data_IF_499213861248
#
_entry.id   IF_499213861248
#
_cell.length_a   1.000
_cell.length_b   1.000
_cell.length_c   1.000
_cell.angle_alpha   90.00
_cell.angle_beta   90.00
_cell.angle_gamma   90.00
#
_symmetry.space_group_name_H-M   'P 1'
#
loop_
_entity.id
_entity.type
_entity.pdbx_description
1 polymer ?
#
# COMPACT_ATOMS: atom_id res chain seq x y z
N UNK A 1 -17.60 19.28 16.61
CA UNK A 1 -16.64 19.93 15.50
C UNK A 1 -16.44 18.91 14.56
N UNK A 2 -16.09 19.56 13.32
CA UNK A 2 -16.05 18.93 11.80
C UNK A 2 -14.86 18.19 11.50
N UNK A 3 -14.25 18.74 12.53
CA UNK A 3 -12.77 18.00 12.39
C UNK A 3 -12.71 16.80 13.21
N UNK A 4 -13.95 16.49 13.82
CA UNK A 4 -14.05 15.11 14.75
C UNK A 4 -14.32 14.13 13.80
N UNK A 5 -15.36 14.24 12.68
CA UNK A 5 -16.12 13.18 11.68
C UNK A 5 -14.87 12.96 10.71
N UNK A 6 -14.03 13.85 10.25
CA UNK A 6 -13.46 14.12 9.27
C UNK A 6 -11.74 12.94 9.62
N UNK A 7 -11.43 13.22 11.41
CA UNK A 7 -9.97 12.56 11.71
C UNK A 7 -10.94 11.03 11.60
N UNK A 8 -12.09 10.62 12.65
CA UNK A 8 -12.59 9.53 12.86
C UNK A 8 -12.59 8.95 11.09
N UNK A 9 -13.15 9.40 10.13
CA UNK A 9 -13.13 8.92 9.11
C UNK A 9 -11.67 8.45 8.47
N UNK A 10 -10.72 9.52 8.67
CA UNK A 10 -9.26 9.19 7.99
C UNK A 10 -8.92 8.24 8.76
N UNK A 11 -8.82 7.94 10.20
CA UNK A 11 -8.54 6.95 11.09
C UNK A 11 -8.76 5.19 10.45
N UNK A 12 -9.90 5.39 10.07
CA UNK A 12 -10.44 4.44 10.13
C UNK A 12 -9.85 3.81 8.36
N UNK A 13 -10.11 4.57 7.65
CA UNK A 13 -9.13 4.40 6.38
C UNK A 13 -7.81 4.17 6.36
N UNK A 14 -6.75 4.65 7.01
CA UNK A 14 -5.44 4.30 7.53
C UNK A 14 -5.18 2.98 8.72
N UNK A 15 -6.25 2.94 8.97
CA UNK A 15 -6.35 1.24 9.99
C UNK A 15 -6.70 0.44 8.94
N UNK A 16 -7.40 0.61 8.21
CA UNK A 16 -8.12 -0.64 6.76
C UNK A 16 -6.92 -0.32 6.08
N UNK A 17 -6.17 0.14 5.66
CA UNK A 17 -4.77 0.51 4.77
C UNK A 17 -3.78 -0.38 5.22
N UNK A 18 -3.50 0.30 6.71
CA UNK A 18 -2.35 -0.26 7.06
C UNK A 18 -2.84 -1.88 7.51
N UNK A 19 -3.43 -2.06 7.86
CA UNK A 19 -3.86 -3.51 8.13
C UNK A 19 -3.91 -4.34 6.79
N UNK A 20 -4.20 -4.40 5.64
CA UNK A 20 -3.88 -4.59 4.59
C UNK A 20 -2.35 -4.45 4.12
N UNK A 21 -1.92 -3.48 4.15
CA UNK A 21 -0.61 -3.39 3.74
C UNK A 21 0.75 -3.88 4.62
N UNK A 22 0.41 -4.00 5.48
CA UNK A 22 1.28 -4.35 7.16
C UNK A 22 0.92 -6.26 6.21
N UNK A 23 0.27 -6.95 5.69
CA UNK A 23 -0.15 -8.07 6.08
C UNK A 23 0.81 -8.64 4.43
N UNK A 24 0.48 -7.65 3.40
CA UNK A 24 1.23 -7.73 2.26
C UNK A 24 2.54 -8.09 2.25
N UNK A 25 3.21 -6.50 3.29
CA UNK A 25 4.85 -6.54 3.46
C UNK A 25 5.25 -7.86 4.11
N UNK A 26 3.93 -8.47 5.15
CA UNK A 26 4.82 -9.60 5.97
C UNK A 26 5.22 -10.94 4.81
N UNK A 27 3.42 -10.96 3.81
CA UNK A 27 4.20 -12.21 3.10
C UNK A 27 5.30 -12.14 1.83
N UNK A 28 5.22 -11.02 1.50
CA UNK A 28 5.80 -10.45 0.77
C UNK A 28 7.83 -10.27 0.67
N UNK A 29 8.02 -9.10 1.97
CA UNK A 29 9.31 -8.50 1.93
C UNK A 29 9.68 -9.49 3.29
N UNK A 30 8.97 -9.88 4.41
CA UNK A 30 9.96 -10.18 5.53
C UNK A 30 10.64 -12.07 4.84
N UNK A 31 9.83 -12.37 4.00
CA UNK A 31 10.26 -14.10 3.55
C UNK A 31 10.96 -13.30 2.57
N UNK A 32 11.42 -12.99 1.89
CA UNK A 32 12.67 -12.43 0.84
C UNK A 32 14.13 -12.83 1.45
N UNK A 33 14.81 -13.46 0.36
CA UNK A 33 16.08 -13.77 1.07
C UNK A 33 17.08 -12.44 1.50
N UNK A 34 17.68 -12.34 2.20
CA UNK A 34 18.89 -11.80 2.72
C UNK A 34 19.37 -10.68 1.98
N UNK A 35 19.25 -9.18 1.46
CA UNK A 35 19.86 -8.14 1.18
C UNK A 35 19.19 -8.18 -0.69
N UNK A 36 18.31 -8.90 -0.71
CA UNK A 36 17.89 -8.75 -2.47
C UNK A 36 17.04 -7.63 -2.79
N UNK A 37 17.01 -6.57 -1.43
CA UNK A 37 16.41 -5.33 -1.47
C UNK A 37 17.11 -4.15 -1.03
N UNK A 38 18.53 -4.84 -0.55
CA UNK A 38 19.07 -3.97 -0.17
C UNK A 38 18.46 -3.31 1.04
N UNK A 39 19.62 -2.42 1.74
CA UNK A 39 19.45 -2.03 3.15
C UNK A 39 18.19 -0.93 2.85
N UNK A 40 18.23 -0.08 1.89
CA UNK A 40 17.01 1.30 1.79
C UNK A 40 15.72 0.48 0.81
N UNK A 41 15.74 -0.89 1.22
CA UNK A 41 14.21 -1.23 0.71
C UNK A 41 13.28 -1.14 1.31
N UNK A 42 12.67 -0.16 0.93
CA UNK A 42 11.18 0.32 1.12
C UNK A 42 9.84 -0.55 0.57
N UNK A 43 9.35 -0.83 1.23
CA UNK A 43 8.09 -1.40 0.64
C UNK A 43 7.41 -0.16 -0.73
N UNK A 44 7.93 -1.12 -1.72
CA UNK A 44 6.78 -0.59 -2.80
C UNK A 44 5.16 -0.49 -2.86
N UNK A 45 5.40 0.83 -2.77
CA UNK A 45 3.65 1.43 -2.94
C UNK A 45 3.73 2.19 -4.06
N UNK A 46 2.58 2.49 -4.52
CA UNK A 46 2.22 3.68 -6.04
C UNK A 46 0.35 4.29 -5.02
N UNK A 47 0.44 5.13 -5.82
CA UNK A 47 -0.62 5.91 -5.70
C UNK A 47 -1.70 5.82 -7.26
N UNK A 48 -3.44 5.31 -6.97
CA UNK A 48 -3.94 5.28 -8.57
C UNK A 48 -4.97 5.75 -8.18
N UNK A 49 -5.41 6.30 -9.16
CA UNK A 49 -6.73 7.15 -9.37
C UNK A 49 -7.74 6.45 -9.40
N UNK A 50 -9.30 6.21 -9.20
CA UNK A 50 -10.06 5.53 -9.37
C UNK A 50 -11.24 6.05 -9.13
N UNK A 51 -12.38 6.61 -9.55
CA UNK A 51 -13.55 7.31 -9.65
C UNK A 51 -13.37 8.32 -8.90
N UNK A 52 -12.37 9.55 -9.26
CA UNK A 52 -12.20 10.57 -7.82
C UNK A 52 -11.66 10.21 -6.47
N UNK A 53 -11.39 9.25 -6.47
CA UNK A 53 -10.54 8.96 -5.23
C UNK A 53 -9.07 8.42 -5.28
N UNK A 54 -7.92 8.51 -4.93
CA UNK A 54 -6.69 8.09 -4.73
C UNK A 54 -6.55 6.79 -3.76
N UNK A 55 -5.97 5.62 -4.47
CA UNK A 55 -5.88 4.13 -3.80
C UNK A 55 -4.34 4.26 -3.92
N UNK A 56 -3.56 3.90 -2.25
CA UNK A 56 -2.23 3.06 -1.78
C UNK A 56 -2.31 2.00 -2.41
N UNK A 57 -1.72 1.24 -3.00
CA UNK A 57 -1.45 0.11 -3.60
C UNK A 57 -0.15 -0.34 -3.24
N UNK A 58 -0.22 -1.49 -3.38
CA UNK A 58 1.31 -2.46 -3.42
C UNK A 58 1.92 -2.65 -4.68
N UNK A 59 3.04 -2.48 -5.43
CA UNK A 59 3.43 -2.63 -6.74
C UNK A 59 4.88 -3.69 -6.57
N UNK A 60 5.17 -4.10 -5.84
CA UNK A 60 5.72 -5.26 -5.50
C UNK A 60 5.06 -6.74 -5.22
N UNK A 61 5.28 -7.96 -5.98
CA UNK A 61 4.88 -9.17 -5.14
C UNK A 61 6.09 -10.14 -4.91
N UNK A 62 6.48 -10.92 -3.78
CA UNK A 62 7.02 -11.99 -4.32
C UNK A 62 7.26 -13.30 -5.19
N UNK A 63 6.22 -13.38 -5.20
CA UNK A 63 5.52 -14.58 -6.34
C UNK A 63 6.34 -14.02 -7.83
N UNK A 64 5.71 -12.57 -7.96
CA UNK A 64 6.08 -12.33 -9.47
C UNK A 64 7.88 -12.12 -9.68
N UNK A 65 8.44 -11.34 -8.03
CA UNK A 65 9.88 -11.33 -8.12
C UNK A 65 10.75 -12.53 -8.58
N UNK A 66 9.78 -13.94 -8.04
CA UNK A 66 10.61 -15.07 -8.18
C UNK A 66 10.30 -15.34 -9.48
N UNK A 67 9.43 -15.30 -10.34
CA UNK A 67 9.16 -15.42 -11.64
C UNK A 67 10.16 -15.06 -12.53
N UNK A 68 10.12 -13.45 -12.24
CA UNK A 68 10.81 -12.47 -13.43
C UNK A 68 12.23 -11.44 -12.60
N UNK A 69 12.58 -12.03 -11.48
CA UNK A 69 13.88 -11.67 -11.20
C UNK A 69 14.09 -10.09 -10.97
N UNK A 70 12.66 -9.06 -10.81
CA UNK A 70 12.43 -7.98 -11.11
C UNK A 70 12.15 -7.65 -10.04
N UNK A 71 12.63 -6.15 -9.19
CA UNK A 71 12.19 -5.62 -7.59
C UNK A 71 11.04 -4.49 -7.94
N UNK A 72 11.39 -3.51 -8.49
CA UNK A 72 10.60 -2.51 -8.89
C UNK A 72 9.59 -2.55 -9.48
N UNK A 73 8.28 -2.09 -8.85
CA UNK A 73 6.67 -2.13 -9.83
C UNK A 73 6.63 -3.31 -10.62
N UNK A 74 7.13 -4.70 -9.45
CA UNK A 74 6.88 -6.15 -10.79
C UNK A 74 5.74 -6.65 -11.10
N UNK A 75 4.37 -5.76 -10.48
CA UNK A 75 3.31 -5.86 -10.55
C UNK A 75 2.88 -4.56 -11.64
N UNK A 76 2.75 -5.10 -12.87
CA UNK A 76 2.17 -4.37 -14.25
C UNK A 76 0.82 -3.66 -13.96
N UNK A 77 -0.23 -3.96 -13.13
CA UNK A 77 -1.64 -3.51 -13.27
C UNK A 77 -1.91 -3.62 -11.65
N UNK A 78 -1.48 -3.19 -10.58
CA UNK A 78 -1.97 -2.90 -9.20
C UNK A 78 -3.65 -2.70 -9.38
N UNK A 79 -4.09 -1.99 -9.72
CA UNK A 79 -5.41 -1.73 -9.94
C UNK A 79 -6.45 -3.05 -10.10
N UNK A 80 -6.02 -3.94 -11.58
CA UNK A 80 -6.39 -5.10 -11.07
C UNK A 80 -6.54 -6.21 -10.68
N UNK A 81 -5.32 -6.14 -9.76
CA UNK A 81 -4.74 -6.93 -8.81
C UNK A 81 -4.99 -7.09 -7.85
N UNK A 82 -5.57 -5.92 -6.93
CA UNK A 82 -6.28 -5.55 -6.23
C UNK A 82 -7.83 -5.09 -6.19
N UNK A 83 -8.47 -5.27 -7.43
CA UNK A 83 -9.85 -4.65 -7.17
C UNK A 83 -10.78 -5.19 -6.49
N UNK A 84 -10.74 -5.86 -5.73
CA UNK A 84 -11.57 -7.06 -5.01
C UNK A 84 -11.60 -6.37 -4.16
N UNK A 85 -10.35 -5.93 -3.32
CA UNK A 85 -10.01 -5.26 -1.99
C UNK A 85 -10.39 -3.37 -1.98
N UNK A 86 -10.22 -3.39 -3.34
CA UNK A 86 -11.23 -2.21 -3.67
C UNK A 86 -12.34 -2.05 -3.63
N UNK A 87 -13.31 -2.62 -4.19
CA UNK A 87 -14.40 -3.04 -4.27
C UNK A 87 -15.51 -3.20 -2.41
N UNK A 88 -14.47 -4.57 -2.38
CA UNK A 88 -14.91 -4.44 -0.87
C UNK A 88 -14.30 -3.38 0.48
N UNK A 89 -13.71 -2.43 0.34
CA UNK A 89 -13.56 -1.72 1.25
C UNK A 89 -12.54 -2.09 2.23
N UNK A 90 -11.68 -3.20 1.74
CA UNK A 90 -10.51 -3.95 2.30
C UNK A 90 -9.30 -2.36 2.17
N UNK A 91 -9.15 -2.15 1.18
CA UNK A 91 -8.51 -0.89 0.88
C UNK A 91 -9.17 0.49 0.40
N UNK A 92 -8.98 1.70 0.81
CA UNK A 92 -9.70 2.60 1.08
C UNK A 92 -8.98 3.98 0.20
N UNK A 93 -9.76 4.81 -0.38
CA UNK A 93 -9.61 5.59 -1.16
C UNK A 93 -9.38 6.74 -0.22
N UNK A 94 -8.34 7.84 -1.04
CA UNK A 94 -8.34 9.10 -0.39
C UNK A 94 -8.93 9.73 -1.33
N UNK A 95 -9.48 11.29 -1.08
CA UNK A 95 -10.15 12.14 -1.82
C UNK A 95 -9.42 13.50 -2.66
N UNK A 96 -7.75 13.00 -1.88
CA UNK A 96 -6.76 13.52 -2.81
C UNK A 96 -5.89 13.27 -2.87
N UNK A 97 -4.96 13.85 -4.17
CA UNK A 97 -3.20 12.54 -4.32
C UNK A 97 -2.43 13.49 -2.81
N UNK A 98 -2.61 14.55 -2.79
CA UNK A 98 -1.53 14.72 -1.31
C UNK A 98 -1.91 14.17 -0.06
N UNK A 99 -3.49 14.09 0.05
CA UNK A 99 -3.42 13.35 1.09
C UNK A 99 -3.08 12.01 0.99
N UNK A 100 -3.35 11.01 0.18
CA UNK A 100 -2.83 9.69 -0.65
C UNK A 100 -1.46 10.03 -0.04
N UNK A 101 -0.99 10.93 -0.71
CA UNK A 101 1.25 10.90 -0.34
C UNK A 101 1.27 10.63 0.68
N UNK A 102 0.66 11.85 1.88
CA UNK A 102 1.13 11.72 3.01
C UNK A 102 0.70 10.47 3.90
N UNK A 103 -0.59 9.74 3.65
CA UNK A 103 -1.05 8.73 4.10
C UNK A 103 -0.02 7.38 3.74
N UNK A 104 0.56 8.04 2.50
CA UNK A 104 1.89 6.63 2.05
C UNK A 104 2.63 6.77 2.66
N UNK A 105 3.32 7.73 3.31
CA UNK A 105 4.65 7.57 3.58
C UNK A 105 4.63 7.94 5.06
N UNK A 106 3.23 7.68 6.12
CA UNK A 106 3.10 7.98 7.35
C UNK A 106 2.97 5.84 7.39
N UNK A 107 2.29 4.77 6.40
CA UNK A 107 1.91 3.83 6.18
C UNK A 107 3.58 3.29 5.96
N UNK A 108 4.08 3.28 5.10
CA UNK A 108 5.20 3.06 5.19
C UNK A 108 6.40 2.95 5.93
N UNK A 109 6.59 3.89 6.81
CA UNK A 109 7.35 4.18 8.09
C UNK A 109 6.95 3.42 8.96
N UNK A 110 5.86 2.84 9.33
CA UNK A 110 4.93 2.19 10.52
C UNK A 110 5.24 0.95 9.91
N UNK A 111 4.61 0.40 8.87
CA UNK A 111 5.22 -0.87 7.99
C UNK A 111 6.33 -1.44 8.30
N UNK A 112 7.52 -0.63 8.24
CA UNK A 112 8.44 -0.97 8.16
C UNK A 112 9.39 -0.86 9.32
N UNK A 113 8.87 -0.14 10.42
CA UNK A 113 9.64 -0.20 11.68
C UNK A 113 9.06 -1.60 12.10
N UNK A 114 7.95 -1.61 11.88
CA UNK A 114 7.78 -2.99 13.04
C UNK A 114 8.06 -4.22 12.20
#
# INVERSE_FOLDING_TARGET
>A
MADSFENTANTDRYNKNFNFLKQHHNENFTLLPDNSFGESTSMQLGTFGIDGKTYILPTFSKKIYNETGKVESNIDNPVDMFIEQIRNGTIQGYNSIEQAEMAMQDLRNEIIKN
#
